data_IF_578938722632
#
_entry.id   IF_578938722632
#
_cell.length_a   1.000
_cell.length_b   1.000
_cell.length_c   1.000
_cell.angle_alpha   90.00
_cell.angle_beta   90.00
_cell.angle_gamma   90.00
#
_symmetry.space_group_name_H-M   'P 1'
#
loop_
_entity.id
_entity.type
_entity.pdbx_description
1 polymer ?
#
# COMPACT_ATOMS: atom_id res chain seq x y z
N UNK A 1 -11.85 1.69 -4.84
CA UNK A 1 -11.44 2.47 -3.78
C UNK A 1 -9.91 2.63 -3.43
N UNK A 2 -9.30 1.93 -3.20
CA UNK A 2 -7.98 1.98 -2.88
C UNK A 2 -6.88 2.59 -3.53
N UNK A 3 -6.90 1.62 -4.66
CA UNK A 3 -5.83 2.50 -5.60
C UNK A 3 -6.25 4.39 -6.15
N UNK A 4 -8.19 3.82 -6.36
CA UNK A 4 -7.90 4.40 -7.38
C UNK A 4 -8.87 5.96 -6.69
N UNK A 5 -9.27 6.18 -5.51
CA UNK A 5 -10.59 6.90 -5.05
C UNK A 5 -11.47 6.98 -5.80
N UNK A 6 -12.08 8.13 -6.41
CA UNK A 6 -12.81 8.45 -6.92
C UNK A 6 -13.03 8.34 -8.29
N UNK A 7 -11.80 7.66 -9.28
CA UNK A 7 -11.49 7.07 -10.07
C UNK A 7 -12.25 5.63 -9.96
N UNK A 8 -12.72 5.03 -8.89
CA UNK A 8 -12.61 3.65 -8.96
C UNK A 8 -14.23 3.51 -9.40
N UNK A 9 -14.14 2.65 -10.18
CA UNK A 9 -15.67 2.11 -10.45
C UNK A 9 -16.86 1.77 -9.17
N UNK A 10 -16.06 1.46 -7.87
CA UNK A 10 -16.73 0.94 -7.10
C UNK A 10 -17.24 2.73 -5.99
N UNK A 11 -16.71 3.45 -6.22
CA UNK A 11 -16.50 4.61 -5.43
C UNK A 11 -18.46 4.97 -5.06
N UNK A 12 -18.99 4.84 -5.99
CA UNK A 12 -20.80 5.23 -5.43
C UNK A 12 -21.47 4.02 -4.16
N UNK A 13 -20.16 3.25 -4.23
CA UNK A 13 -20.59 1.89 -3.34
C UNK A 13 -20.22 2.39 -1.97
N UNK A 14 -19.17 3.10 -1.09
CA UNK A 14 -18.64 3.98 -0.18
C UNK A 14 -19.28 4.86 -0.12
N UNK A 15 -19.45 5.13 1.14
CA UNK A 15 -19.75 6.01 2.12
C UNK A 15 -18.67 6.98 2.14
N UNK A 16 -19.08 8.67 1.78
CA UNK A 16 -17.89 9.47 1.43
C UNK A 16 -17.76 10.77 2.78
N UNK A 17 -18.97 10.10 4.07
CA UNK A 17 -18.79 10.51 5.63
C UNK A 17 -17.57 9.20 5.99
N UNK A 18 -16.47 10.42 6.58
CA UNK A 18 -15.62 9.57 7.15
C UNK A 18 -14.54 8.50 6.04
N UNK A 19 -14.19 9.01 4.75
CA UNK A 19 -13.30 8.34 3.92
C UNK A 19 -11.98 8.32 4.18
N UNK A 20 -10.99 8.37 5.99
CA UNK A 20 -10.16 8.48 6.38
C UNK A 20 -9.16 7.57 5.09
N UNK A 21 -9.66 6.18 4.38
CA UNK A 21 -8.82 5.39 4.04
C UNK A 21 -8.12 6.20 3.04
N UNK A 22 -8.83 6.96 2.08
CA UNK A 22 -8.38 8.12 1.02
C UNK A 22 -7.01 8.76 1.25
N UNK A 23 -6.99 9.32 3.04
CA UNK A 23 -5.32 9.91 3.17
C UNK A 23 -4.47 8.98 3.29
N UNK A 24 -4.89 7.80 3.39
CA UNK A 24 -3.49 7.02 3.84
C UNK A 24 -3.10 6.44 2.68
N UNK A 25 -3.92 6.39 1.72
CA UNK A 25 -3.57 5.66 0.36
C UNK A 25 -3.62 6.48 -1.16
N UNK A 26 -3.75 7.65 -1.10
CA UNK A 26 -4.25 8.90 -2.07
C UNK A 26 -2.90 8.90 -2.64
N UNK A 27 -2.90 10.35 -3.41
CA UNK A 27 -1.71 10.77 -4.34
C UNK A 27 -0.87 11.34 -3.04
N UNK A 28 -1.71 12.36 -2.28
CA UNK A 28 -0.49 13.20 -1.60
C UNK A 28 0.05 12.03 -0.45
N UNK A 29 -0.08 11.24 0.06
CA UNK A 29 0.56 10.38 0.99
C UNK A 29 1.67 9.24 -0.32
N UNK A 30 1.20 9.09 -1.27
CA UNK A 30 2.68 8.57 -2.26
C UNK A 30 3.41 9.99 -2.38
N UNK A 31 3.02 11.19 -2.83
CA UNK A 31 4.03 11.87 -2.85
C UNK A 31 4.69 12.60 -1.79
N UNK A 32 4.33 12.15 -0.66
CA UNK A 32 4.51 12.59 0.43
C UNK A 32 6.05 11.20 1.15
N UNK A 33 6.06 10.25 0.42
CA UNK A 33 6.70 8.86 0.70
C UNK A 33 7.79 9.26 -0.31
N UNK A 34 7.86 9.54 -1.50
CA UNK A 34 8.19 9.71 -2.70
C UNK A 34 9.20 10.92 -2.38
N UNK A 35 8.49 12.03 -1.44
CA UNK A 35 9.36 13.19 -1.39
C UNK A 35 10.80 13.18 -0.02
N UNK A 36 10.37 11.57 0.36
CA UNK A 36 11.53 11.57 1.50
C UNK A 36 12.89 11.05 0.92
N UNK A 37 12.68 10.55 -0.46
CA UNK A 37 13.53 9.98 -1.53
C UNK A 37 14.38 11.61 -2.23
N UNK A 38 15.61 11.19 -2.42
CA UNK A 38 16.42 12.20 -3.56
C UNK A 38 16.48 11.40 -4.37
N UNK A 39 15.24 12.76 -5.10
CA UNK A 39 15.24 12.59 -6.29
C UNK A 39 16.08 12.08 -7.83
N UNK A 40 17.31 12.75 -7.32
CA UNK A 40 18.66 12.59 -7.98
C UNK A 40 19.57 11.12 -8.18
N UNK A 41 18.51 10.01 -7.03
CA UNK A 41 19.17 9.17 -6.30
C UNK A 41 18.21 7.96 -6.58
N UNK A 42 16.98 8.06 -6.26
CA UNK A 42 15.77 6.93 -6.35
C UNK A 42 14.20 7.58 -6.67
N UNK A 43 13.67 6.82 -7.53
CA UNK A 43 12.13 6.54 -7.31
C UNK A 43 11.34 5.93 -6.95
N UNK A 44 10.32 6.08 -6.30
CA UNK A 44 9.47 5.27 -5.83
C UNK A 44 8.00 4.84 -6.97
N UNK A 45 7.65 3.44 -6.60
CA UNK A 45 6.77 3.10 -7.45
C UNK A 45 5.88 2.57 -6.43
N UNK A 46 4.10 2.42 -6.42
CA UNK A 46 3.24 1.90 -5.60
C UNK A 46 2.34 1.09 -6.36
N UNK A 47 2.18 0.00 -6.03
CA UNK A 47 1.22 -1.42 -6.50
C UNK A 47 0.50 -1.86 -4.86
N UNK A 48 -0.68 -1.91 -5.53
CA UNK A 48 -1.87 -2.61 -4.77
C UNK A 48 -2.30 -3.65 -4.98
N UNK A 49 -2.54 -4.94 -4.19
CA UNK A 49 -2.86 -6.02 -5.04
C UNK A 49 -4.08 -6.86 -3.75
N UNK A 50 -5.27 -7.75 -4.11
CA UNK A 50 -5.68 -8.19 -3.32
C UNK A 50 -4.72 -9.48 -2.31
N UNK A 51 -5.05 -9.66 -1.20
CA UNK A 51 -4.19 -10.54 -0.32
C UNK A 51 -4.72 -12.00 -1.07
N UNK A 52 -3.98 -13.15 -0.37
CA UNK A 52 -4.18 -14.39 -0.89
C UNK A 52 -5.72 -14.30 0.51
N UNK A 53 -5.35 -14.13 1.47
CA UNK A 53 -5.91 -14.34 2.91
C UNK A 53 -7.99 -13.87 2.22
N UNK A 54 -8.57 -14.44 2.37
CA UNK A 54 -10.33 -14.38 2.10
C UNK A 54 -10.38 -13.12 2.99
N UNK A 55 -11.27 -12.34 2.38
CA UNK A 55 -12.21 -11.55 3.74
C UNK A 55 -12.88 -12.14 4.94
N UNK A 56 -12.95 -11.76 5.77
CA UNK A 56 -13.78 -12.29 7.02
C UNK A 56 -14.86 -11.17 7.08
N UNK A 57 -15.92 -11.71 7.49
CA UNK A 57 -17.19 -10.94 7.60
C UNK A 57 -18.30 -11.17 9.07
N UNK A 58 -18.33 -10.50 9.69
CA UNK A 58 -18.77 -10.97 11.41
C UNK A 58 -20.04 -9.72 11.36
N UNK A 59 -21.60 -10.64 11.48
CA UNK A 59 -22.71 -10.22 11.60
C UNK A 59 -22.60 -8.76 12.74
N UNK A 60 -23.43 -8.17 12.43
CA UNK A 60 -23.18 -7.27 13.76
C UNK A 60 -25.13 -6.70 13.66
N UNK A 61 -25.52 -6.53 15.20
CA UNK A 61 -27.18 -6.78 16.01
C UNK A 61 -27.94 -5.91 14.87
N UNK A 62 -27.78 -5.14 14.66
CA UNK A 62 -28.33 -3.93 13.69
C UNK A 62 -28.69 -4.96 11.97
N UNK A 63 -28.20 -5.90 11.75
CA UNK A 63 -28.12 -6.76 10.91
C UNK A 63 -27.41 -6.41 9.94
N UNK A 64 -26.36 -5.46 10.04
CA UNK A 64 -25.35 -5.11 8.84
C UNK A 64 -24.12 -6.61 9.62
N UNK A 65 -23.03 -5.98 8.59
CA UNK A 65 -21.55 -7.40 8.76
C UNK A 65 -20.70 -5.66 9.10
N UNK A 66 -19.19 -6.29 9.86
CA UNK A 66 -17.96 -5.97 9.66
C UNK A 66 -16.99 -6.52 8.86
N UNK A 67 -16.72 -6.08 8.28
CA UNK A 67 -15.61 -6.74 7.19
C UNK A 67 -14.37 -6.58 6.89
N UNK A 68 -13.05 -7.70 7.01
CA UNK A 68 -12.05 -6.99 7.33
C UNK A 68 -11.94 -7.79 5.86
N UNK A 69 -10.57 -7.03 5.02
CA UNK A 69 -10.57 -7.27 4.20
C UNK A 69 -8.70 -7.24 3.84
N UNK A 70 -7.62 -7.97 3.53
CA UNK A 70 -6.55 -8.39 3.57
C UNK A 70 -6.15 -7.65 2.40
N UNK A 71 -4.96 -6.61 2.12
CA UNK A 71 -4.45 -5.91 0.90
C UNK A 71 -2.72 -6.01 1.50
N UNK A 72 -2.40 -6.58 -0.34
CA UNK A 72 -1.04 -6.43 -0.33
C UNK A 72 -0.61 -4.99 -1.26
N UNK A 73 0.55 -4.09 -0.19
CA UNK A 73 0.95 -3.22 -0.95
C UNK A 73 2.33 -3.44 -1.10
N UNK A 74 3.16 -3.13 -2.40
CA UNK A 74 4.84 -2.95 -2.61
C UNK A 74 4.87 -1.55 -2.90
N UNK A 75 5.90 -1.24 -2.14
CA UNK A 75 6.90 0.19 -2.49
C UNK A 75 7.96 -0.42 -3.50
N UNK A 76 8.17 -0.16 -4.73
CA UNK A 76 8.73 -0.29 -5.07
C UNK A 76 10.35 1.15 -5.41
N UNK A 77 11.44 1.10 -4.69
CA UNK A 77 12.51 2.04 -4.67
C UNK A 77 13.24 1.87 -5.39
N UNK A 78 13.71 2.80 -6.63
CA UNK A 78 14.29 2.26 -7.98
C UNK A 78 15.79 3.23 -7.68
N UNK A 79 16.70 2.76 -8.19
CA UNK A 79 17.62 4.13 -7.99
C UNK A 79 17.81 4.46 -9.41
N UNK A 80 18.05 5.36 -9.99
CA UNK A 80 17.78 6.72 -10.96
C UNK A 80 19.16 6.36 -12.05
N UNK A 81 19.90 5.98 -11.66
CA UNK A 81 21.39 5.54 -12.70
C UNK A 81 22.55 4.78 -11.78
N UNK A 82 23.49 4.23 -12.91
CA UNK A 82 24.30 3.02 -12.08
C UNK A 82 25.09 3.32 -11.00
N UNK A 83 25.40 4.67 -11.10
CA UNK A 83 25.93 5.83 -9.59
C UNK A 83 25.01 5.58 -8.71
N UNK A 84 24.09 5.62 -8.77
CA UNK A 84 23.19 5.60 -7.48
C UNK A 84 23.47 4.63 -6.29
N UNK A 85 23.50 5.00 -5.09
CA UNK A 85 23.36 4.25 -4.00
C UNK A 85 22.27 3.87 -2.68
N UNK A 86 20.96 3.05 -2.75
CA UNK A 86 20.29 3.49 -1.97
C UNK A 86 20.26 2.70 -0.76
N UNK A 87 20.57 3.80 0.24
CA UNK A 87 20.92 3.03 1.66
C UNK A 87 19.56 3.30 2.50
N UNK A 88 19.33 1.85 2.99
CA UNK A 88 18.15 1.65 4.00
C UNK A 88 18.38 1.58 5.04
N UNK A 89 17.74 1.47 6.50
CA UNK A 89 18.03 1.21 8.06
C UNK A 89 16.58 0.46 8.69
N UNK A 90 17.35 -0.14 9.87
CA UNK A 90 16.04 -0.67 10.43
C UNK A 90 15.19 -2.07 9.38
N UNK A 91 13.93 -1.85 9.58
CA UNK A 91 13.47 -2.84 9.19
C UNK A 91 13.30 -3.38 7.75
N UNK A 92 13.56 -2.70 6.86
CA UNK A 92 13.76 -3.20 5.46
C UNK A 92 15.16 -3.42 5.21
N UNK A 93 16.09 -2.92 6.07
CA UNK A 93 17.64 -3.58 5.63
C UNK A 93 17.79 -5.18 6.42
N UNK A 94 16.51 -5.36 7.49
CA UNK A 94 16.80 -6.36 8.33
C UNK A 94 16.28 -7.59 7.48
N UNK A 95 14.94 -7.11 6.72
CA UNK A 95 14.12 -8.03 6.14
C UNK A 95 15.03 -8.78 4.57
N UNK A 96 15.61 -7.44 4.04
CA UNK A 96 16.18 -7.47 2.90
C UNK A 96 17.58 -8.32 2.81
N UNK A 97 18.26 -7.85 4.08
CA UNK A 97 19.37 -8.54 4.21
C UNK A 97 20.91 -8.40 3.73
N UNK A 98 20.50 -6.54 2.96
CA UNK A 98 21.58 -5.61 2.64
C UNK A 98 20.87 -4.27 2.99
N UNK A 99 22.07 -3.70 3.29
CA UNK A 99 21.88 -2.17 3.74
C UNK A 99 21.75 -0.94 2.73
N UNK A 100 22.93 -1.62 1.67
CA UNK A 100 22.55 -0.89 0.65
C UNK A 100 22.76 -1.03 -0.84
N UNK A 101 22.03 -0.84 -1.91
CA UNK A 101 21.83 -1.43 -2.91
C UNK A 101 21.92 -0.41 -3.86
N UNK A 102 22.89 -1.06 -5.30
CA UNK A 102 23.12 -0.01 -6.65
C UNK A 102 21.70 -0.15 -7.64
N UNK A 103 20.72 -1.13 -7.08
CA UNK A 103 19.44 -1.01 -7.71
C UNK A 103 18.32 -0.81 -7.31
N UNK A 104 18.12 -1.09 -6.15
CA UNK A 104 17.05 -0.48 -4.95
C UNK A 104 16.52 -1.42 -4.03
N UNK A 105 15.51 -1.39 -3.64
CA UNK A 105 14.39 -2.11 -2.67
C UNK A 105 12.99 -2.20 -3.17
N UNK A 106 12.45 -3.59 -2.87
CA UNK A 106 10.96 -4.10 -3.39
C UNK A 106 10.50 -4.01 -1.51
N UNK A 107 9.54 -3.21 -0.86
CA UNK A 107 9.10 -3.63 0.36
C UNK A 107 7.64 -3.89 0.32
N UNK A 108 7.22 -4.90 0.66
CA UNK A 108 5.68 -5.60 1.16
C UNK A 108 5.34 -5.44 1.95
N UNK A 109 4.20 -5.01 2.19
CA UNK A 109 3.66 -4.55 3.26
C UNK A 109 2.02 -5.30 3.38
N UNK A 110 1.22 -5.44 4.21
CA UNK A 110 -0.26 -6.52 4.64
C UNK A 110 -0.47 -5.35 5.07
N UNK A 111 -1.78 -4.85 4.70
CA UNK A 111 -2.72 -3.85 5.24
C UNK A 111 -3.98 -5.07 5.61
N UNK A 112 -4.58 -4.41 6.74
CA UNK A 112 -5.90 -4.96 7.33
C UNK A 112 -6.79 -3.90 7.54
N UNK A 113 -7.44 -4.02 6.19
CA UNK A 113 -9.05 -2.83 6.11
C UNK A 113 -9.94 -3.30 6.56
N UNK A 114 -10.82 -2.30 7.34
CA UNK A 114 -11.82 -2.66 8.29
C UNK A 114 -13.07 -2.15 7.60
N UNK A 115 -14.44 -2.12 7.26
CA UNK A 115 -15.55 -1.95 6.72
C UNK A 115 -16.84 -2.32 7.33
N UNK A 116 -17.52 -1.37 7.66
CA UNK A 116 -18.74 -2.11 8.24
C UNK A 116 -19.92 -1.40 6.59
N UNK A 117 -21.01 -2.77 6.87
CA UNK A 117 -21.38 -2.83 5.21
C UNK A 117 -23.02 -2.76 6.17
N UNK A 118 -24.04 -1.91 6.07
CA UNK A 118 -25.34 -1.69 6.33
C UNK A 118 -26.23 -2.88 5.60
N UNK A 119 -27.06 -2.95 5.87
CA UNK A 119 -28.62 -3.69 5.39
C UNK A 119 -28.55 -3.16 4.29
N UNK A 120 -28.98 -3.83 3.27
CA UNK A 120 -28.95 -3.32 1.98
C UNK A 120 -30.20 -2.32 1.92
N UNK A 121 -29.68 -1.35 1.22
CA UNK A 121 -30.94 -0.13 1.28
C UNK A 121 -30.80 0.86 2.42
N UNK A 122 -30.01 0.73 3.12
CA UNK A 122 -30.12 1.71 4.73
C UNK A 122 -28.44 2.46 4.58
N UNK A 123 -27.61 2.44 3.22
CA UNK A 123 -26.18 3.52 3.27
C UNK A 123 -25.19 2.76 2.45
N UNK A 124 -24.48 3.78 2.19
CA UNK A 124 -22.73 2.98 1.64
C UNK A 124 -22.36 2.27 2.28
N UNK A 125 -20.98 1.88 1.97
CA UNK A 125 -20.27 1.13 2.90
C UNK A 125 -19.03 2.02 3.95
N UNK A 126 -19.30 1.72 5.13
CA UNK A 126 -17.94 2.78 5.64
C UNK A 126 -16.38 2.16 6.32
N UNK A 127 -15.67 3.03 5.80
CA UNK A 127 -14.39 2.66 6.00
C UNK A 127 -14.31 2.88 8.15
N UNK A 128 -13.94 1.76 8.57
CA UNK A 128 -13.73 1.64 10.15
C UNK A 128 -11.79 2.18 10.71
N UNK A 129 -11.37 1.78 9.88
CA UNK A 129 -9.53 1.59 10.25
C UNK A 129 -8.85 0.99 9.32
N UNK A 130 -7.29 0.82 9.57
CA UNK A 130 -7.02 -0.15 8.98
C UNK A 130 -5.35 -0.42 9.54
N UNK A 131 -4.65 -1.14 9.55
CA UNK A 131 -3.37 -1.42 9.94
C UNK A 131 -2.63 -1.96 9.39
N UNK A 132 -1.07 -1.64 9.10
CA UNK A 132 -0.49 -1.66 7.88
C UNK A 132 1.13 -2.93 8.65
N UNK A 133 1.84 -3.36 7.54
CA UNK A 133 2.89 -4.21 8.33
C UNK A 133 3.79 -4.89 7.41
N UNK A 134 5.16 -4.29 7.87
CA UNK A 134 6.21 -4.70 6.40
C UNK A 134 6.08 -5.87 6.83
N UNK A 135 5.89 -6.79 5.19
CA UNK A 135 5.99 -8.46 5.92
C UNK A 135 7.16 -8.58 5.01
N UNK A 136 7.34 -8.17 4.19
CA UNK A 136 8.71 -8.50 3.16
C UNK A 136 9.53 -7.15 3.18
N UNK A 137 10.90 -7.35 2.43
CA UNK A 137 11.58 -6.62 1.69
C UNK A 137 13.02 -7.44 1.02
N UNK A 138 13.41 -7.12 0.06
CA UNK A 138 14.39 -7.52 -0.77
C UNK A 138 15.02 -6.43 -1.68
N UNK A 139 16.22 -6.79 -2.06
CA UNK A 139 17.26 -6.08 -3.22
C UNK A 139 16.11 -6.21 -4.35
N UNK A 140 16.42 -5.24 -5.05
CA UNK A 140 15.78 -5.15 -7.02
C UNK A 140 17.27 -5.85 -7.54
N UNK A 141 17.01 -6.89 -8.39
CA UNK A 141 17.74 -7.14 -9.27
C UNK A 141 17.88 -6.26 -10.52
N UNK A 142 19.01 -6.22 -11.27
CA UNK A 142 19.43 -5.18 -12.34
C UNK A 142 18.45 -5.08 -13.28
N UNK A 143 17.91 -6.38 -13.50
CA UNK A 143 16.44 -6.43 -14.30
C UNK A 143 15.36 -5.84 -13.96
N UNK A 144 14.97 -5.80 -12.97
CA UNK A 144 13.70 -5.23 -12.29
C UNK A 144 14.41 -3.40 -12.15
N UNK A 145 15.53 -3.21 -11.98
CA UNK A 145 15.62 -2.27 -11.72
C UNK A 145 15.62 -1.45 -13.25
N UNK A 146 15.73 -2.02 -14.23
CA UNK A 146 16.07 -1.53 -15.52
C UNK A 146 17.06 -0.66 -16.06
N UNK A 147 18.63 -0.44 -14.99
CA UNK A 147 19.19 0.36 -15.01
C UNK A 147 20.50 -0.24 -15.85
N UNK A 148 21.16 -0.03 -16.73
CA UNK A 148 21.94 -0.51 -17.54
C UNK A 148 23.46 -0.71 -17.14
N UNK A 149 23.81 -2.13 -17.68
CA UNK A 149 25.29 -2.63 -16.98
C UNK A 149 26.11 -1.66 -18.00
#
# INVERSE_FOLDING_TARGET
MIAKGDASEHAELFSAENDLLRDLVDKDYRDGEQAKLDPEVATMDFAYAASSTPPIGISTLDGGAIIAVSITERETITAVNDRSRITMAGRTAALAGVETSAFGFERTYTDQVLFYVPTAGSGGIIYLGASQTMTDARELTQEEANIGG
#
